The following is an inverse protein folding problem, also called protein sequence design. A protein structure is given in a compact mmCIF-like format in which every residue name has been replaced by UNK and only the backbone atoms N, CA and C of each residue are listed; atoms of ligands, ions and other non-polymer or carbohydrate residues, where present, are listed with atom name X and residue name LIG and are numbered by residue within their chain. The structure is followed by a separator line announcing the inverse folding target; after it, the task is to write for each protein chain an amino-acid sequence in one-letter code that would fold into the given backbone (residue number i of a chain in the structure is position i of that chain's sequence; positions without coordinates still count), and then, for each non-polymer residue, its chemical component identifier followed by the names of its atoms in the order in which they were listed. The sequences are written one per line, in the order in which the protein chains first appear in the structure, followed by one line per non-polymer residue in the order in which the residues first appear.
data_IF_833604132599
#
_entry.id   IF_833604132599
#
_cell.length_a   1.000
_cell.length_b   1.000
_cell.length_c   1.000
_cell.angle_alpha   90.00
_cell.angle_beta   90.00
_cell.angle_gamma   90.00
#
_symmetry.space_group_name_H-M   'P 1'
#
loop_
_entity.id
_entity.type
_entity.pdbx_description
1 polymer ?
#
# COMPACT_ATOMS: atom_id res chain seq x y z
N UNK A 1 -28.55 -7.33 -9.47
CA UNK A 1 -27.62 -6.34 -8.55
C UNK A 1 -27.02 -6.54 -7.24
N UNK A 2 -25.45 -6.63 -7.20
CA UNK A 2 -25.28 -6.61 -5.57
C UNK A 2 -26.38 -5.51 -4.42
N UNK A 3 -26.88 -6.57 -3.55
CA UNK A 3 -27.06 -5.91 -2.24
C UNK A 3 -26.60 -4.57 -1.51
N UNK A 4 -25.67 -4.88 -1.36
CA UNK A 4 -24.43 -3.89 -0.28
C UNK A 4 -23.70 -3.10 -1.26
N UNK A 5 -23.17 -1.63 -0.44
CA UNK A 5 -22.60 -0.81 -0.71
C UNK A 5 -20.98 -0.84 -1.16
N UNK A 6 -20.53 -1.85 -1.43
CA UNK A 6 -19.28 -2.72 -1.13
C UNK A 6 -19.30 -4.03 -1.58
N UNK A 7 -18.45 -4.54 -2.34
CA UNK A 7 -17.87 -5.55 -2.89
C UNK A 7 -16.46 -5.95 -2.63
N UNK A 8 -16.30 -7.36 -2.16
CA UNK A 8 -15.05 -8.09 -2.36
C UNK A 8 -14.76 -8.85 -2.97
N UNK A 9 -13.91 -8.83 -3.76
CA UNK A 9 -12.87 -9.00 -5.10
C UNK A 9 -11.96 -10.41 -4.38
N UNK A 10 -11.98 -11.96 -4.57
CA UNK A 10 -10.72 -12.69 -4.29
C UNK A 10 -11.18 -13.78 -5.39
N UNK A 11 -9.61 -14.17 -6.20
CA UNK A 11 -9.55 -15.46 -6.87
C UNK A 11 -9.74 -16.36 -5.90
N UNK A 12 -9.43 -17.49 -6.75
CA UNK A 12 -9.39 -19.12 -6.12
C UNK A 12 -7.87 -19.48 -6.04
N UNK A 13 -7.16 -18.49 -6.41
CA UNK A 13 -5.50 -18.51 -6.21
C UNK A 13 -4.87 -19.04 -4.99
N UNK A 14 -5.39 -17.46 -4.43
CA UNK A 14 -4.79 -17.21 -3.09
C UNK A 14 -5.85 -17.01 -1.57
N UNK A 15 -5.51 -17.42 -0.38
CA UNK A 15 -6.18 -17.57 0.91
C UNK A 15 -5.63 -16.20 1.64
N UNK A 16 -6.80 -15.32 1.64
CA UNK A 16 -6.62 -13.84 2.02
C UNK A 16 -6.40 -14.10 3.90
N UNK A 17 -5.64 -13.89 4.89
CA UNK A 17 -5.70 -14.06 5.84
C UNK A 17 -5.72 -12.60 7.28
N UNK A 18 -6.34 -11.85 5.64
CA UNK A 18 -5.38 -10.34 6.60
C UNK A 18 -6.68 -9.31 6.10
N UNK A 19 -7.92 -9.72 6.84
CA UNK A 19 -9.37 -8.95 5.91
C UNK A 19 -9.50 -8.46 7.13
N UNK A 20 -9.55 -8.47 8.68
CA UNK A 20 -9.53 -7.34 9.43
C UNK A 20 -8.68 -5.73 8.77
N UNK A 21 -7.46 -6.18 8.96
CA UNK A 21 -6.51 -5.18 8.27
C UNK A 21 -7.01 -4.65 6.97
N UNK A 22 -7.20 -5.25 6.10
CA UNK A 22 -7.74 -4.80 4.82
C UNK A 22 -9.25 -3.94 5.10
N UNK A 23 -9.91 -4.65 5.49
CA UNK A 23 -11.69 -3.80 5.59
C UNK A 23 -10.92 -2.37 6.36
N UNK A 24 -9.94 -2.62 7.31
CA UNK A 24 -9.84 -1.59 8.59
C UNK A 24 -8.98 -0.19 7.62
N UNK A 25 -8.65 -0.52 6.80
CA UNK A 25 -7.95 0.40 5.85
C UNK A 25 -9.51 1.09 4.83
N UNK A 26 -9.75 -0.05 4.35
CA UNK A 26 -10.90 0.38 3.43
C UNK A 26 -12.18 1.53 4.25
N UNK A 27 -12.21 1.10 5.24
CA UNK A 27 -13.32 2.12 5.66
C UNK A 27 -13.12 2.94 6.27
N UNK A 28 -11.75 3.59 6.06
CA UNK A 28 -11.33 4.85 5.93
C UNK A 28 -11.37 5.94 4.82
N UNK A 29 -11.45 4.87 3.85
CA UNK A 29 -11.45 5.69 2.67
C UNK A 29 -12.34 4.80 1.46
N UNK A 30 -13.09 4.58 1.39
CA UNK A 30 -14.15 3.20 0.72
C UNK A 30 -14.25 3.83 -0.71
N UNK A 31 -14.17 5.41 -0.98
CA UNK A 31 -14.12 5.69 -2.09
C UNK A 31 -12.81 4.99 -3.35
N UNK A 32 -11.88 4.86 -2.73
CA UNK A 32 -10.43 3.87 -3.40
C UNK A 32 -10.84 2.15 -3.37
N UNK A 33 -10.18 1.61 -4.25
CA UNK A 33 -9.63 0.53 -4.33
C UNK A 33 -8.69 0.27 -3.15
N UNK A 34 -9.06 -0.96 -2.32
CA UNK A 34 -8.05 -1.21 -1.51
C UNK A 34 -7.66 -2.53 -1.80
N UNK A 35 -6.69 -3.49 -1.58
CA UNK A 35 -6.34 -4.35 -1.88
C UNK A 35 -4.90 -5.12 -1.35
N UNK A 36 -4.62 -6.13 -1.16
CA UNK A 36 -3.86 -7.47 -1.04
C UNK A 36 -2.66 -7.25 -2.17
N UNK A 37 -1.75 -7.24 -1.77
CA UNK A 37 -0.76 -7.68 -3.18
C UNK A 37 0.37 -8.29 -2.73
N UNK A 38 0.84 -9.22 -2.96
CA UNK A 38 2.22 -10.41 -2.88
C UNK A 38 3.10 -9.14 -3.18
N UNK A 39 4.23 -9.36 -2.30
CA UNK A 39 5.47 -7.74 -2.46
C UNK A 39 6.22 -8.39 -3.88
N UNK A 40 6.00 -9.27 -4.86
CA UNK A 40 6.46 -9.30 -5.70
C UNK A 40 5.85 -8.66 -6.84
N UNK A 41 4.36 -9.13 -6.39
CA UNK A 41 3.19 -8.61 -7.64
C UNK A 41 2.85 -6.71 -7.22
N UNK A 42 3.18 -6.77 -5.98
CA UNK A 42 2.99 -5.38 -5.22
C UNK A 42 4.28 -4.62 -6.27
N UNK A 43 5.80 -4.41 -6.02
CA UNK A 43 6.65 -4.57 -7.39
C UNK A 43 6.11 -4.17 -8.60
N UNK A 44 5.42 -4.89 -9.49
CA UNK A 44 5.04 -5.36 -10.48
C UNK A 44 3.78 -4.61 -10.77
N UNK A 45 3.18 -4.06 -9.90
CA UNK A 45 2.11 -3.25 -9.99
C UNK A 45 2.38 -2.00 -9.46
N UNK A 46 3.66 -1.25 -9.14
CA UNK A 46 4.09 -0.18 -8.59
C UNK A 46 4.63 0.45 -10.04
N UNK A 47 5.30 -0.64 -11.40
CA UNK A 47 5.94 -0.12 -12.57
C UNK A 47 4.45 0.76 -13.37
N UNK A 48 3.33 -0.21 -13.07
CA UNK A 48 2.25 0.47 -13.72
C UNK A 48 1.31 1.31 -13.09
N UNK A 49 1.89 2.14 -12.07
CA UNK A 49 1.20 3.04 -11.50
C UNK A 49 1.67 4.46 -12.11
N UNK A 50 1.34 5.43 -12.80
CA UNK A 50 1.78 6.59 -13.86
C UNK A 50 0.63 7.31 -14.30
N UNK A 51 1.18 8.35 -14.82
CA UNK A 51 0.74 9.59 -14.92
C UNK A 51 0.74 10.53 -16.25
N UNK A 52 -0.57 11.25 -16.67
CA UNK A 52 -0.71 12.12 -17.83
C UNK A 52 -0.92 13.56 -16.95
N UNK A 53 -0.78 14.89 -16.94
CA UNK A 53 -1.06 15.62 -16.35
C UNK A 53 -2.21 16.36 -17.62
N UNK A 54 -1.59 16.27 -18.78
CA UNK A 54 -2.47 17.02 -20.20
C UNK A 54 -3.96 16.30 -20.16
N UNK A 55 -3.85 15.02 -20.00
CA UNK A 55 -4.51 14.22 -19.77
C UNK A 55 -5.56 14.11 -18.68
N UNK A 56 -5.63 14.48 -17.99
CA UNK A 56 -6.09 14.04 -16.24
C UNK A 56 -5.50 12.48 -15.63
N UNK A 57 -4.82 11.94 -16.61
CA UNK A 57 -4.29 10.24 -16.45
C UNK A 57 -3.64 10.15 -14.53
N UNK A 58 -4.32 9.31 -14.12
CA UNK A 58 -3.80 9.13 -12.73
C UNK A 58 -3.68 7.83 -12.31
N UNK A 59 -3.52 6.97 -12.54
CA UNK A 59 -4.09 5.61 -12.75
C UNK A 59 -2.91 4.35 -12.40
N UNK A 60 -3.27 3.38 -12.10
CA UNK A 60 -2.62 2.43 -11.91
C UNK A 60 -3.19 0.96 -11.42
N UNK A 61 -2.30 -0.23 -11.89
CA UNK A 61 -2.65 -1.38 -11.55
C UNK A 61 -2.72 -2.38 -10.13
N UNK A 62 -3.79 -3.23 -9.83
CA UNK A 62 -3.56 -4.18 -9.31
C UNK A 62 -4.39 -5.17 -8.99
N UNK A 63 -3.91 -6.33 -8.80
CA UNK A 63 -4.64 -7.44 -8.91
C UNK A 63 -5.62 -7.80 -7.63
N UNK A 64 -6.88 -7.66 -8.32
CA UNK A 64 -7.74 -8.01 -7.61
C UNK A 64 -8.40 -9.19 -6.94
N UNK A 65 -7.80 -10.36 -7.54
CA UNK A 65 -7.93 -11.30 -6.78
C UNK A 65 -6.67 -11.72 -5.44
N UNK A 66 -6.07 -10.99 -4.98
CA UNK A 66 -5.67 -11.17 -3.90
C UNK A 66 -6.09 -10.87 -2.66
N UNK A 67 -7.47 -10.42 -2.82
CA UNK A 67 -8.26 -9.80 -2.07
C UNK A 67 -8.10 -8.02 -2.10
N UNK A 68 -9.56 -7.69 -2.51
CA UNK A 68 -9.69 -6.20 -2.55
C UNK A 68 -10.74 -6.09 -2.31
N UNK A 69 -11.40 -4.95 -1.59
CA UNK A 69 -12.27 -4.24 -1.41
C UNK A 69 -12.84 -2.89 -2.25
N UNK A 70 -13.56 -2.72 -2.88
CA UNK A 70 -14.75 -1.66 -3.90
C UNK A 70 -16.08 -1.60 -3.40
N UNK A 71 -15.77 -0.08 -4.33
CA UNK A 71 -17.64 0.59 -3.76
C UNK A 71 -18.27 -0.10 -4.85
N UNK A 72 -19.21 -0.18 -4.54
CA UNK A 72 -20.79 -0.25 -5.55
C UNK A 72 -20.78 0.52 -6.79
N UNK A 73 -20.14 1.61 -6.42
CA UNK A 73 -20.23 2.53 -7.40
C UNK A 73 -19.35 2.76 -8.77
N UNK A 74 -18.09 2.28 -7.79
CA UNK A 74 -17.02 1.78 -8.82
C UNK A 74 -17.00 0.45 -9.91
N UNK A 75 -17.76 -0.12 -9.33
CA UNK A 75 -18.08 -1.44 -10.04
C UNK A 75 -19.73 -1.19 -11.21
N UNK A 76 -20.55 -0.20 -10.65
CA UNK A 76 -21.44 0.22 -11.54
C UNK A 76 -21.01 0.81 -12.50
N UNK A 77 -19.96 1.80 -12.42
CA UNK A 77 -19.24 2.46 -13.37
C UNK A 77 -18.66 1.30 -14.43
N UNK A 78 -17.72 1.10 -13.58
CA UNK A 78 -17.28 -0.03 -14.91
C UNK A 78 -17.71 -0.52 -15.72
N UNK A 79 -19.01 -1.41 -15.28
CA UNK A 79 -20.07 -1.46 -16.55
C UNK A 79 -20.70 -0.96 -16.96
N UNK A 80 -20.49 0.31 -17.22
CA UNK A 80 -21.18 1.00 -17.91
C UNK A 80 -20.00 1.64 -18.87
N UNK A 81 -18.49 2.15 -18.62
CA UNK A 81 -17.70 1.88 -19.24
C UNK A 81 -17.43 0.44 -20.25
N UNK A 82 -17.61 -0.64 -19.74
CA UNK A 82 -17.80 -1.84 -20.57
C UNK A 82 -18.51 -1.53 -21.87
N UNK A 83 -19.96 -0.82 -21.27
CA UNK A 83 -20.95 -0.84 -22.56
C UNK A 83 -20.69 0.20 -23.41
N UNK A 84 -19.48 1.08 -23.10
CA UNK A 84 -19.69 2.56 -23.62
C UNK A 84 -17.81 1.89 -24.70
N UNK A 85 -17.20 1.55 -24.09
CA UNK A 85 -15.91 0.60 -24.83
C UNK A 85 -16.20 -0.67 -25.09
N UNK A 86 -16.63 -0.96 -26.31
CA UNK A 86 -17.05 -2.78 -27.10
C UNK A 86 -15.50 -3.21 -26.55
N UNK A 87 -15.43 -4.29 -25.69
CA UNK A 87 -14.55 -5.38 -25.68
C UNK A 87 -14.70 -6.48 -26.24
N UNK A 88 -13.75 -6.70 -27.38
CA UNK A 88 -14.38 -8.35 -27.64
C UNK A 88 -14.59 -9.75 -27.14
N UNK A 89 -14.93 -10.58 -27.16
CA UNK A 89 -15.82 -11.61 -26.05
C UNK A 89 -14.42 -12.07 -25.43
N UNK A 90 -13.50 -12.69 -25.83
CA UNK A 90 -12.46 -12.97 -25.11
C UNK A 90 -11.60 -12.04 -24.32
N UNK A 91 -12.03 -10.92 -24.51
CA UNK A 91 -11.37 -9.62 -23.25
C UNK A 91 -12.39 -9.25 -22.23
N UNK A 92 -13.80 -9.51 -22.23
CA UNK A 92 -14.56 -9.31 -21.88
C UNK A 92 -14.56 -10.61 -20.13
N UNK A 93 -13.53 -11.71 -21.00
CA UNK A 93 -13.44 -12.67 -19.46
C UNK A 93 -12.59 -12.25 -18.68
N UNK A 94 -11.62 -11.00 -18.86
CA UNK A 94 -10.48 -10.92 -18.68
C UNK A 94 -10.55 -9.52 -18.18
N UNK A 95 -11.90 -8.69 -17.91
CA UNK A 95 -12.38 -7.32 -17.79
C UNK A 95 -11.47 -7.05 -16.26
N UNK A 96 -12.10 -7.74 -15.11
CA UNK A 96 -10.85 -7.87 -13.50
C UNK A 96 -9.70 -7.25 -14.06
N UNK A 97 -8.84 -7.50 -15.36
CA UNK A 97 -7.67 -6.66 -15.41
C UNK A 97 -7.59 -5.03 -15.87
N UNK A 98 -8.68 -4.70 -16.61
CA UNK A 98 -9.18 -3.29 -16.68
C UNK A 98 -9.74 -2.51 -15.78
N UNK A 99 -10.21 -3.47 -15.00
CA UNK A 99 -11.01 -2.61 -13.66
C UNK A 99 -10.01 -1.70 -13.00
N UNK A 100 -9.14 -2.04 -12.72
CA UNK A 100 -8.34 -0.82 -11.64
C UNK A 100 -8.11 0.33 -12.65
N UNK A 101 -7.23 -0.01 -13.96
CA UNK A 101 -7.34 1.05 -14.53
C UNK A 101 -8.06 1.66 -14.90
N UNK A 102 -9.09 1.42 -15.17
CA UNK A 102 -10.39 2.28 -15.84
C UNK A 102 -10.69 3.00 -14.23
N UNK A 103 -10.66 2.86 -13.24
CA UNK A 103 -10.83 4.06 -11.69
C UNK A 103 -10.42 5.46 -12.23
N UNK A 104 -9.36 5.25 -12.95
CA UNK A 104 -8.15 6.57 -13.55
C UNK A 104 -8.24 6.73 -11.93
N UNK A 105 -7.44 6.01 -10.61
CA UNK A 105 -7.35 6.19 -9.56
C UNK A 105 -6.05 5.15 -8.87
N UNK A 106 -5.10 5.62 -8.23
CA UNK A 106 -4.50 4.89 -7.95
C UNK A 106 -4.87 3.70 -6.90
N UNK A 107 -4.73 2.70 -7.15
CA UNK A 107 -5.27 1.97 -5.60
C UNK A 107 -4.36 1.85 -4.55
N UNK A 108 -5.01 1.82 -3.31
CA UNK A 108 -4.40 1.72 -1.97
C UNK A 108 -4.14 0.11 -2.08
N UNK A 109 -3.06 -0.37 -2.24
CA UNK A 109 -2.37 -1.47 -2.23
C UNK A 109 -1.02 -1.92 -0.85
N UNK A 110 -1.78 -2.93 -0.52
CA UNK A 110 -1.13 -3.02 0.99
C UNK A 110 -0.39 -4.23 0.68
N UNK A 111 0.88 -4.53 1.01
CA UNK A 111 2.16 -5.03 0.59
C UNK A 111 2.58 -6.55 1.70
N UNK A 112 1.82 -7.67 1.57
CA UNK A 112 1.65 -8.85 2.76
C UNK A 112 1.37 -10.73 1.82
N UNK A 113 2.48 -11.22 2.49
CA UNK A 113 2.41 -12.71 1.66
C UNK A 113 1.43 -12.69 1.75
N UNK A 114 0.80 -13.87 0.66
CA UNK A 114 -0.61 -14.57 0.44
C UNK A 114 -0.21 -15.99 0.76
N UNK A 115 -1.00 -17.14 1.22
CA UNK A 115 -1.15 -18.24 1.35
C UNK A 115 -1.70 -18.80 -0.14
N UNK A 116 -0.63 -19.24 -0.97
CA UNK A 116 -1.58 -20.15 -2.16
C UNK A 116 -2.37 -20.86 -1.94
N UNK A 117 -3.56 -21.32 -2.55
CA UNK A 117 -4.20 -22.00 -2.60
C UNK A 117 -3.45 -23.71 -3.58
N UNK A 118 -4.42 -24.83 -3.58
CA UNK A 118 -3.26 -25.76 -4.21
C UNK A 118 -4.59 -26.08 -5.32
N UNK A 119 -4.25 -25.58 -6.89
CA UNK A 119 -4.07 -25.76 -7.43
C UNK A 119 -3.90 -27.08 -8.44
N UNK A 120 -4.58 -27.50 -9.04
CA UNK A 120 -4.08 -28.57 -10.48
C UNK A 120 -3.81 -27.85 -11.36
N UNK A 121 -3.64 -26.67 -12.05
CA UNK A 121 -2.90 -25.97 -13.03
C UNK A 121 -2.44 -24.42 -12.50
N UNK A 122 -1.55 -24.53 -11.53
CA UNK A 122 -1.63 -23.35 -11.06
C UNK A 122 -0.49 -22.50 -12.03
N UNK A 123 -0.35 -21.33 -11.71
CA UNK A 123 0.10 -20.23 -12.20
C UNK A 123 1.80 -20.56 -13.24
N UNK A 124 1.77 -20.29 -14.56
CA UNK A 124 2.73 -20.46 -15.34
C UNK A 124 3.65 -19.42 -15.64
N UNK A 125 4.92 -19.11 -16.46
CA UNK A 125 5.31 -18.10 -17.11
C UNK A 125 5.02 -17.07 -17.82
N UNK A 126 4.03 -18.00 -18.98
CA UNK A 126 3.27 -17.14 -20.11
C UNK A 126 1.52 -16.72 -19.65
N UNK A 127 1.46 -16.39 -18.24
CA UNK A 127 0.69 -15.81 -17.91
C UNK A 127 0.45 -14.29 -17.91
N UNK A 128 1.87 -13.89 -17.45
CA UNK A 128 2.22 -12.53 -17.48
C UNK A 128 2.24 -11.55 -18.38
N UNK A 129 3.27 -12.23 -19.58
CA UNK A 129 2.74 -11.29 -21.01
C UNK A 129 1.39 -11.36 -21.21
N UNK A 130 0.82 -11.96 -20.96
CA UNK A 130 -0.75 -11.89 -21.34
C UNK A 130 -1.63 -10.59 -20.03
N UNK A 131 -1.30 -10.75 -19.00
CA UNK A 131 -1.74 -9.89 -18.21
C UNK A 131 -1.12 -8.21 -18.58
N UNK A 132 0.11 -8.07 -18.70
CA UNK A 132 1.08 -7.22 -19.37
C UNK A 132 0.64 -6.34 -20.47
N UNK A 133 0.27 -7.41 -21.70
CA UNK A 133 -0.99 -7.30 -22.67
C UNK A 133 -1.98 -6.46 -22.70
N UNK A 134 -2.89 -7.16 -21.23
CA UNK A 134 -4.26 -6.67 -21.36
C UNK A 134 -4.20 -5.01 -20.41
N UNK A 135 -3.15 -5.05 -19.75
CA UNK A 135 -2.94 -3.63 -18.78
C UNK A 135 -2.18 -2.79 -19.88
N UNK A 136 -2.22 -2.92 -21.17
CA UNK A 136 -1.55 -2.00 -21.79
C UNK A 136 -2.48 -1.51 -22.54
N UNK A 137 -3.23 -2.70 -23.53
CA UNK A 137 -4.74 -2.22 -23.82
C UNK A 137 -5.87 -1.49 -23.39
N UNK A 138 -5.59 -1.58 -22.04
CA UNK A 138 -6.94 -0.86 -20.65
C UNK A 138 -6.27 0.32 -20.77
N UNK A 139 -4.71 0.39 -20.68
CA UNK A 139 -4.26 2.09 -20.53
C UNK A 139 -4.54 3.14 -22.30
N UNK A 140 -4.15 2.08 -22.85
CA UNK A 140 -4.75 2.91 -24.34
C UNK A 140 -5.72 3.12 -24.50
N UNK A 141 -6.86 2.80 -24.45
CA UNK A 141 -8.42 2.76 -23.77
C UNK A 141 -8.91 3.65 -23.41
N UNK A 142 -7.95 4.03 -22.03
CA UNK A 142 -8.49 4.61 -20.92
C UNK A 142 -7.68 6.37 -21.54
N UNK A 143 -6.45 6.01 -21.89
CA UNK A 143 -6.26 7.00 -22.29
C UNK A 143 -6.78 8.26 -23.76
N UNK A 144 -7.21 7.42 -24.70
CA UNK A 144 -8.21 7.52 -25.74
C UNK A 144 -9.67 8.38 -25.64
N UNK A 145 -9.73 7.73 -24.63
CA UNK A 145 -11.14 8.35 -23.46
C UNK A 145 -11.27 9.16 -22.84
N UNK A 146 -9.93 9.28 -22.30
CA UNK A 146 -9.73 10.38 -21.70
C UNK A 146 -9.53 11.78 -22.67
N UNK A 147 -8.82 11.66 -23.74
CA UNK A 147 -8.42 12.53 -24.92
C UNK A 147 -9.25 13.20 -25.29
N UNK A 148 -10.57 12.34 -25.56
CA UNK A 148 -11.51 12.70 -25.75
C UNK A 148 -12.50 14.09 -24.75
N UNK A 149 -12.87 14.94 -25.37
CA UNK A 149 -13.58 16.00 -24.15
C UNK A 149 -15.01 16.04 -24.44
N UNK A 150 -15.74 14.46 -23.88
CA UNK A 150 -16.59 14.84 -23.93
C UNK A 150 -17.44 15.21 -22.11
N UNK A 151 -18.30 15.22 -22.10
CA UNK A 151 -19.60 15.46 -20.94
C UNK A 151 -19.59 14.30 -20.05
N UNK A 152 -19.29 13.46 -20.77
CA UNK A 152 -19.68 11.84 -19.95
C UNK A 152 -18.65 11.35 -18.93
N UNK A 153 -19.42 11.29 -17.87
CA UNK A 153 -19.00 11.20 -16.58
C UNK A 153 -18.19 9.43 -16.45
N UNK A 154 -17.66 8.69 -17.36
CA UNK A 154 -17.30 7.51 -17.35
C UNK A 154 -16.17 7.20 -16.90
N UNK A 155 -15.51 8.06 -16.84
CA UNK A 155 -14.04 7.97 -16.42
C UNK A 155 -13.57 9.26 -15.41
N UNK A 156 -13.51 9.09 -13.91
CA UNK A 156 -12.22 10.37 -13.43
C UNK A 156 -11.85 10.95 -13.74
N UNK A 157 -11.76 12.23 -13.53
CA UNK A 157 -10.53 13.09 -13.98
C UNK A 157 -9.81 14.11 -13.01
N UNK A 158 -10.27 13.42 -11.54
CA UNK A 158 -9.52 14.38 -10.43
C UNK A 158 -9.21 12.58 -9.49
N UNK A 159 -7.99 13.28 -9.02
CA UNK A 159 -7.61 12.44 -7.99
C UNK A 159 -8.17 12.24 -6.74
N UNK A 160 -9.17 11.29 -6.14
CA UNK A 160 -10.12 11.41 -5.14
C UNK A 160 -9.22 10.72 -4.10
N UNK A 161 -9.30 11.46 -2.88
CA UNK A 161 -8.79 11.24 -1.54
C UNK A 161 -8.78 10.41 -0.77
N UNK A 162 -7.98 9.45 -0.07
CA UNK A 162 -6.47 10.24 0.03
C UNK A 162 -5.77 10.77 -1.04
N UNK A 163 -4.62 11.35 -1.68
CA UNK A 163 -4.19 11.97 -2.29
C UNK A 163 -3.19 10.62 -2.24
N UNK A 164 -2.07 10.49 -3.29
CA UNK A 164 -1.30 9.63 -3.15
C UNK A 164 -0.27 9.53 -1.92
N UNK A 165 0.20 10.62 -1.65
CA UNK A 165 0.84 10.96 -0.96
C UNK A 165 0.60 10.93 0.60
N UNK A 166 -0.80 11.24 0.55
CA UNK A 166 -1.40 10.52 2.45
C UNK A 166 -1.88 9.35 2.67
N UNK A 167 -1.41 8.38 1.56
CA UNK A 167 -1.39 7.19 1.41
C UNK A 167 -0.03 6.34 2.53
N UNK A 168 -0.22 6.20 3.78
CA UNK A 168 0.70 5.96 4.55
C UNK A 168 0.60 4.49 5.26
N UNK A 169 -0.16 3.84 5.15
CA UNK A 169 -0.76 2.00 5.49
C UNK A 169 0.42 1.05 4.39
N UNK A 170 0.76 0.36 4.59
CA UNK A 170 1.54 -0.41 3.85
C UNK A 170 1.69 -1.91 3.96
N UNK A 171 1.13 -1.99 5.11
CA UNK A 171 1.22 -4.05 5.15
C UNK A 171 -0.09 -4.43 6.51
N UNK A 172 -0.05 -5.18 6.13
CA UNK A 172 -1.26 -5.79 7.50
C UNK A 172 -0.10 -6.50 8.48
N UNK A 173 -0.36 -6.14 9.46
CA UNK A 173 0.37 -6.92 10.70
C UNK A 173 0.18 -8.75 11.13
N UNK A 174 1.30 -9.55 10.94
CA UNK A 174 0.75 -11.11 10.79
C UNK A 174 -0.81 -11.74 11.25
N UNK A 175 -0.93 -11.06 12.72
CA UNK A 175 -1.95 -11.41 13.11
C UNK A 175 -3.18 -10.92 12.59
N UNK A 176 -3.12 -9.76 11.54
CA UNK A 176 -4.46 -9.05 11.40
C UNK A 176 -5.29 -7.96 12.30
N UNK A 177 -4.57 -7.98 13.51
CA UNK A 177 -4.54 -6.62 14.57
C UNK A 177 -4.63 -5.31 14.42
N UNK A 178 -3.65 -5.28 13.57
CA UNK A 178 -2.68 -3.80 12.87
C UNK A 178 -2.32 -3.52 11.71
N UNK A 179 -1.97 -2.53 11.51
CA UNK A 179 -1.72 -2.38 9.76
C UNK A 179 -0.34 -1.30 10.18
N UNK A 180 0.77 -1.70 9.21
CA UNK A 180 2.24 -0.99 9.35
C UNK A 180 2.09 -0.19 8.48
N UNK A 181 2.27 1.22 8.96
CA UNK A 181 2.38 2.50 8.50
C UNK A 181 3.73 3.16 8.37
N UNK A 182 3.98 3.95 7.48
CA UNK A 182 5.32 5.02 7.22
C UNK A 182 5.03 5.98 5.74
N UNK A 183 6.12 7.27 6.20
CA UNK A 183 5.51 8.23 5.14
C UNK A 183 6.56 7.66 3.82
N UNK A 184 7.97 6.81 4.42
CA UNK A 184 8.81 6.20 3.42
C UNK A 184 8.29 5.53 2.22
N UNK A 185 8.55 5.68 1.31
CA UNK A 185 7.91 5.08 -0.21
C UNK A 185 9.09 4.95 -0.72
N UNK A 186 9.72 3.39 -1.18
CA UNK A 186 11.11 3.69 -1.98
C UNK A 186 11.09 3.43 -2.81
N UNK A 187 9.31 3.51 -3.56
CA UNK A 187 9.54 3.63 -5.12
C UNK A 187 9.25 5.14 -5.78
N UNK A 188 9.95 5.72 -7.55
CA UNK A 188 9.23 6.59 -7.50
C UNK A 188 7.59 6.92 -7.44
N UNK A 189 7.50 8.54 -7.22
CA UNK A 189 6.43 8.77 -7.26
C UNK A 189 5.23 8.85 -8.38
N UNK A 190 4.17 8.01 -8.54
CA UNK A 190 3.59 7.79 -9.85
C UNK A 190 3.80 9.10 -11.00
N UNK A 191 3.51 10.08 -10.71
CA UNK A 191 3.64 11.48 -11.63
C UNK A 191 5.01 11.35 -12.42
N UNK A 192 5.58 11.13 -11.71
CA UNK A 192 7.39 10.75 -12.33
C UNK A 192 7.47 9.59 -13.61
N UNK A 193 6.50 8.63 -13.64
CA UNK A 193 6.16 7.57 -14.85
C UNK A 193 5.40 8.81 -15.62
N UNK A 194 5.81 9.41 -16.85
CA UNK A 194 4.98 9.40 -17.41
C UNK A 194 4.47 8.37 -18.54
N UNK A 195 2.88 8.63 -19.13
CA UNK A 195 2.49 7.97 -19.70
C UNK A 195 2.02 8.49 -21.48
N UNK A 196 2.25 8.25 -22.54
CA UNK A 196 2.04 8.50 -23.63
C UNK A 196 1.48 7.58 -24.55
N UNK A 197 0.58 8.30 -25.69
CA UNK A 197 0.06 7.61 -26.81
C UNK A 197 0.67 6.66 -27.40
N UNK A 198 2.30 7.35 -27.77
CA UNK A 198 3.20 6.59 -28.45
C UNK A 198 3.67 5.49 -27.81
N UNK A 199 2.86 4.71 -26.88
CA UNK A 199 3.60 3.80 -26.06
C UNK A 199 2.96 2.69 -26.95
N UNK A 200 3.14 1.62 -27.37
CA UNK A 200 2.98 0.37 -28.25
C UNK A 200 3.47 -1.03 -27.70
N UNK A 201 4.34 -1.13 -26.90
CA UNK A 201 5.13 -2.37 -26.45
C UNK A 201 4.96 -1.78 -24.74
N UNK A 202 4.74 -3.44 -24.19
CA UNK A 202 4.97 -3.36 -22.50
C UNK A 202 5.99 -2.78 -21.51
N UNK A 203 7.34 -2.77 -22.31
CA UNK A 203 8.73 -2.70 -22.39
C UNK A 203 9.03 -1.78 -22.31
N UNK A 204 8.30 -0.56 -23.50
CA UNK A 204 8.54 1.09 -23.48
C UNK A 204 7.78 1.85 -22.40
N UNK A 205 6.90 1.08 -21.84
CA UNK A 205 5.93 1.82 -20.88
C UNK A 205 7.00 1.63 -19.51
N UNK A 206 7.58 0.05 -19.29
CA UNK A 206 8.70 -0.18 -18.15
C UNK A 206 9.59 0.46 -18.28
N UNK A 207 10.48 0.92 -19.20
CA UNK A 207 11.91 1.52 -19.17
C UNK A 207 11.15 2.70 -19.11
N UNK A 208 10.37 3.42 -18.79
CA UNK A 208 10.29 4.75 -18.07
C UNK A 208 10.88 4.71 -16.12
N UNK A 209 9.66 3.37 -16.18
CA UNK A 209 10.08 3.34 -14.71
C UNK A 209 11.35 2.51 -14.16
N UNK A 210 12.15 1.79 -15.32
CA UNK A 210 12.90 1.15 -14.74
C UNK A 210 14.50 2.14 -14.77
N UNK A 211 13.85 3.24 -15.08
CA UNK A 211 15.13 4.31 -15.51
C UNK A 211 15.53 5.37 -14.10
N UNK A 212 14.85 4.80 -13.09
CA UNK A 212 13.90 5.91 -11.73
C UNK A 212 14.59 5.04 -10.86
N UNK A 213 15.06 5.46 -9.38
CA UNK A 213 15.53 5.02 -8.16
C UNK A 213 14.50 4.60 -7.61
N UNK A 214 14.66 2.75 -7.45
CA UNK A 214 13.20 1.99 -6.43
C UNK A 214 14.25 1.17 -6.37
N UNK A 215 13.96 -0.05 -5.48
CA UNK A 215 14.02 -1.17 -4.81
C UNK A 215 14.24 -2.24 -6.26
N UNK A 216 15.24 -3.29 -5.92
CA UNK A 216 15.50 -4.23 -7.24
C UNK A 216 14.97 -5.22 -6.55
N UNK A 217 14.28 -6.14 -7.64
CA UNK A 217 13.35 -7.26 -6.97
C UNK A 217 14.21 -8.24 -5.91
N UNK A 218 15.16 -8.39 -5.88
CA UNK A 218 16.01 -8.94 -4.75
C UNK A 218 15.96 -8.25 -3.77
N UNK A 219 16.03 -6.92 -3.59
CA UNK A 219 15.83 -6.41 -2.26
C UNK A 219 14.57 -5.95 -2.09
N UNK A 220 13.63 -6.15 -2.74
CA UNK A 220 12.33 -6.33 -2.41
C UNK A 220 11.55 -7.24 -1.45
N UNK A 221 12.09 -8.51 -2.25
CA UNK A 221 11.62 -9.92 -1.55
C UNK A 221 12.25 -10.28 -0.09
N UNK A 222 13.59 -9.22 -0.12
CA UNK A 222 13.80 -9.85 1.62
C UNK A 222 13.81 -8.40 2.45
N UNK A 223 13.27 -7.33 1.99
CA UNK A 223 13.18 -6.24 2.53
C UNK A 223 11.86 -5.60 2.58
N UNK A 224 10.69 -6.26 2.42
CA UNK A 224 9.27 -5.04 1.85
C UNK A 224 8.95 -5.04 3.28
N UNK A 225 7.77 -4.15 3.24
CA UNK A 225 7.15 -3.86 4.33
C UNK A 225 6.91 -4.52 5.46
N UNK A 226 6.15 -5.53 4.82
CA UNK A 226 5.66 -7.04 5.82
C UNK A 226 6.38 -7.43 6.97
N UNK A 227 7.98 -7.20 6.42
CA UNK A 227 8.78 -7.92 7.12
C UNK A 227 8.88 -6.99 8.75
N UNK A 228 8.18 -5.42 8.94
CA UNK A 228 8.62 -5.05 10.45
C UNK A 228 7.34 -5.56 11.26
N UNK A 229 6.78 -5.90 10.31
CA UNK A 229 5.37 -6.60 11.61
C UNK A 229 5.15 -8.42 10.74
N UNK A 230 5.77 -9.10 10.56
CA UNK A 230 6.04 -10.75 10.49
C UNK A 230 5.56 -11.31 11.63
N UNK A 231 6.11 -10.68 12.66
CA UNK A 231 6.14 -11.39 14.04
C UNK A 231 8.08 -12.20 13.95
N UNK A 232 8.34 -12.16 13.13
CA UNK A 232 10.09 -12.90 12.78
C UNK A 232 11.38 -11.53 13.18
N UNK A 233 12.09 -11.60 13.84
CA UNK A 233 12.79 -10.95 14.46
C UNK A 233 13.94 -10.60 13.74
N UNK A 234 14.32 -11.73 12.52
CA UNK A 234 15.37 -11.94 11.67
C UNK A 234 15.16 -11.34 10.08
N UNK A 235 13.68 -11.34 10.26
CA UNK A 235 13.85 -10.48 8.96
C UNK A 235 13.49 -8.97 9.40
N UNK A 236 13.62 -8.18 8.41
CA UNK A 236 13.58 -6.55 8.05
C UNK A 236 12.99 -5.96 7.09
N UNK A 237 12.02 -4.96 7.30
CA UNK A 237 11.70 -3.71 6.31
C UNK A 237 13.26 -3.00 6.71
N UNK A 238 13.43 -2.69 5.50
CA UNK A 238 14.89 -1.43 5.06
C UNK A 238 14.31 -0.35 4.64
N UNK A 239 14.24 0.52 5.06
CA UNK A 239 13.66 2.01 4.44
C UNK A 239 14.30 2.01 2.89
N UNK A 240 15.13 1.53 2.58
CA UNK A 240 16.08 1.58 1.22
C UNK A 240 16.18 3.37 0.60
N UNK A 241 15.55 4.48 1.30
CA UNK A 241 15.63 5.56 0.88
C UNK A 241 16.30 6.11 2.70
N UNK A 242 17.46 6.99 2.47
CA UNK A 242 17.88 7.67 4.01
C UNK A 242 16.86 8.57 4.36
N UNK A 243 16.10 8.23 5.57
CA UNK A 243 15.28 8.80 6.24
C UNK A 243 15.66 9.68 6.67
N UNK A 244 14.61 11.45 6.60
CA UNK A 244 14.82 12.35 7.04
C UNK A 244 14.10 12.98 7.85
N UNK A 245 14.18 14.08 8.92
CA UNK A 245 13.73 14.90 10.03
C UNK A 245 12.07 15.01 9.86
N UNK A 246 11.29 14.38 10.46
CA UNK A 246 9.87 14.11 9.99
C UNK A 246 9.31 12.91 9.44
N UNK A 247 10.11 12.23 9.07
CA UNK A 247 10.07 10.82 8.28
C UNK A 247 9.66 9.87 9.32
N UNK A 248 8.60 8.72 9.20
CA UNK A 248 8.43 8.05 10.41
C UNK A 248 7.76 6.80 9.78
N UNK A 249 7.75 5.40 11.06
CA UNK A 249 6.91 4.35 10.76
C UNK A 249 6.20 4.29 11.85
N UNK A 250 5.29 3.43 12.65
CA UNK A 250 4.37 2.99 13.17
C UNK A 250 3.43 2.11 13.09
N UNK A 251 2.30 2.07 13.54
CA UNK A 251 1.11 1.23 13.80
C UNK A 251 -0.33 1.60 13.51
N UNK A 252 -0.89 1.26 13.06
CA UNK A 252 -2.62 1.52 13.20
C UNK A 252 -3.10 0.56 14.07
N UNK A 253 -3.72 0.40 15.19
CA UNK A 253 -4.60 -0.53 15.35
C UNK A 253 -5.97 -0.72 14.81
N UNK A 254 -6.41 -1.77 14.69
CA UNK A 254 -8.19 -2.18 14.28
C UNK A 254 -8.89 -2.26 15.42
N UNK A 255 -8.50 -2.48 16.61
CA UNK A 255 -8.77 -2.11 17.62
C UNK A 255 -7.90 -1.16 18.50
N UNK A 256 -8.73 0.16 18.50
CA UNK A 256 -8.25 1.33 19.57
C UNK A 256 -7.84 0.87 20.52
N UNK A 257 -5.97 0.92 21.33
CA UNK A 257 -5.76 0.55 22.55
C UNK A 257 -4.81 1.91 23.47
N UNK A 258 -4.20 1.33 24.28
CA UNK A 258 -3.68 2.37 25.11
C UNK A 258 -2.10 1.69 25.31
N UNK A 259 -1.21 2.16 24.45
CA UNK A 259 -0.26 1.33 24.63
C UNK A 259 0.95 2.43 25.68
N UNK A 260 1.66 1.69 26.11
CA UNK A 260 2.56 2.47 27.13
C UNK A 260 4.00 2.73 27.25
N UNK A 261 4.09 1.04 26.26
CA UNK A 261 5.58 0.36 25.84
C UNK A 261 5.85 0.16 24.16
N UNK A 262 6.86 0.39 23.75
CA UNK A 262 7.17 -0.01 22.64
C UNK A 262 8.08 -0.06 22.36
N UNK A 263 8.67 -1.44 21.74
CA UNK A 263 9.91 -1.76 21.28
C UNK A 263 10.12 -2.51 20.07
N UNK A 264 11.37 -1.61 19.39
CA UNK A 264 11.51 -1.61 17.93
C UNK A 264 13.07 -2.42 18.16
N UNK A 265 12.79 -3.56 17.09
CA UNK A 265 14.38 -4.64 16.81
C UNK A 265 14.95 -4.14 15.56
N UNK A 266 15.95 -3.90 15.29
CA UNK A 266 16.53 -3.82 14.44
C UNK A 266 18.04 -4.79 14.16
N UNK A 267 18.16 -4.97 13.04
CA UNK A 267 19.41 -5.50 12.73
C UNK A 267 20.70 -5.08 13.11
N UNK A 268 20.53 -3.65 13.08
CA UNK A 268 22.09 -2.55 13.46
C UNK A 268 21.13 -1.73 14.10
N UNK A 269 22.20 -1.30 15.18
CA UNK A 269 22.06 -0.18 15.83
C UNK A 269 21.71 1.16 15.23
N UNK A 270 20.63 2.19 15.79
CA UNK A 270 20.81 3.37 15.06
C UNK A 270 20.63 4.13 15.85
N UNK A 271 21.63 5.31 16.21
CA UNK A 271 21.78 6.29 16.22
C UNK A 271 20.81 7.11 16.00
N UNK A 272 19.68 6.90 17.46
CA UNK A 272 18.49 8.04 16.16
C UNK A 272 17.68 8.14 17.81
N UNK A 273 17.45 9.62 17.98
CA UNK A 273 16.55 10.49 18.69
C UNK A 273 15.25 10.58 17.89
N UNK A 274 13.87 9.94 18.81
CA UNK A 274 13.18 9.79 17.91
C UNK A 274 11.92 10.55 18.69
N UNK A 275 10.84 10.81 18.58
CA UNK A 275 9.41 11.11 18.66
C UNK A 275 8.53 10.02 18.80
N UNK A 276 8.13 9.54 19.72
CA UNK A 276 6.12 9.07 19.79
C UNK A 276 5.41 10.09 19.62
N UNK A 277 4.50 9.88 18.83
CA UNK A 277 3.84 10.56 18.77
C UNK A 277 2.41 9.16 18.45
N UNK A 278 1.14 9.95 18.83
CA UNK A 278 -0.05 8.67 18.74
C UNK A 278 -1.10 9.55 18.19
N UNK A 279 -2.33 8.98 17.78
CA UNK A 279 -3.59 9.70 16.97
C UNK A 279 -4.52 8.63 17.61
N UNK A 280 -6.11 9.15 17.83
CA UNK A 280 -7.07 8.56 17.85
C UNK A 280 -7.63 8.29 16.52
N UNK A 281 -7.39 9.38 15.55
CA UNK A 281 -8.03 9.12 14.43
C UNK A 281 -7.31 9.62 13.19
N UNK A 282 -5.69 9.23 13.09
CA UNK A 282 -4.60 9.86 12.29
C UNK A 282 -5.01 11.07 11.67
N UNK A 283 -5.18 12.31 12.11
CA UNK A 283 -4.91 13.51 11.75
C UNK A 283 -4.73 14.46 12.86
N UNK A 284 -4.84 14.41 13.85
CA UNK A 284 -4.19 15.03 15.14
C UNK A 284 -2.85 14.32 15.33
N UNK A 285 -1.93 14.52 15.46
CA UNK A 285 -0.92 13.73 16.21
C UNK A 285 -0.15 15.05 17.70
N UNK A 286 -0.32 13.93 18.50
CA UNK A 286 0.37 14.75 19.72
C UNK A 286 1.56 13.29 20.27
N UNK A 287 2.50 14.50 20.38
CA UNK A 287 3.85 13.91 21.52
C UNK A 287 3.65 13.27 23.00
N UNK A 288 3.74 12.02 23.13
CA UNK A 288 4.66 11.56 24.07
C UNK A 288 5.32 11.76 24.73
N UNK A 289 5.33 11.76 26.25
CA UNK A 289 6.71 12.27 26.83
C UNK A 289 7.88 10.04 27.14
N UNK A 290 8.53 10.08 26.91
CA UNK A 290 9.48 8.87 26.98
C UNK A 290 9.71 9.13 28.24
N UNK A 291 9.64 8.04 29.17
CA UNK A 291 9.54 7.71 30.73
C UNK A 291 11.00 6.92 30.86
N UNK A 292 11.04 6.28 29.94
CA UNK A 292 12.17 5.54 29.96
C UNK A 292 12.59 4.62 28.59
N UNK A 293 14.29 4.67 28.41
CA UNK A 293 14.40 4.24 27.45
C UNK A 293 15.47 3.03 27.87
N UNK A 294 15.56 1.83 27.40
CA UNK A 294 16.52 0.56 27.30
C UNK A 294 16.88 0.33 26.44
N UNK A 295 18.20 0.50 26.10
CA UNK A 295 18.98 -0.18 25.16
C UNK A 295 19.52 -1.53 26.03
N UNK A 296 19.21 -2.55 25.32
CA UNK A 296 20.13 -3.82 25.12
C UNK A 296 21.32 -4.24 24.32
N UNK A 297 21.91 -4.25 24.60
CA UNK A 297 23.05 -4.40 23.90
C UNK A 297 23.28 -5.84 22.73
N UNK A 298 22.63 -6.97 23.48
CA UNK A 298 22.55 -8.06 22.80
C UNK A 298 21.67 -8.39 21.91
N UNK A 299 20.48 -7.92 21.20
CA UNK A 299 20.22 -7.44 20.54
C UNK A 299 19.38 -6.32 19.07
N UNK A 300 20.24 -4.98 19.56
CA UNK A 300 20.09 -3.71 18.82
C UNK A 300 18.44 -3.44 19.38
N UNK A 301 18.13 -3.87 20.42
CA UNK A 301 16.63 -3.39 20.77
C UNK A 301 16.53 -2.60 22.01
N UNK A 302 15.40 -1.40 20.97
CA UNK A 302 15.61 -0.38 21.68
C UNK A 302 14.15 -0.45 22.38
N UNK A 303 14.13 -0.34 23.35
CA UNK A 303 12.99 -0.26 24.52
C UNK A 303 12.23 1.25 25.02
N UNK A 304 11.24 1.88 24.13
CA UNK A 304 10.42 2.91 24.77
C UNK A 304 9.37 2.66 25.54
N UNK A 305 9.78 3.24 26.72
CA UNK A 305 8.34 3.13 27.84
C UNK A 305 7.84 4.61 27.96
N UNK A 306 6.64 5.04 27.62
CA UNK A 306 5.85 6.83 27.31
C UNK A 306 4.55 7.04 27.60
N UNK A 307 4.97 8.01 28.18
CA UNK A 307 3.41 8.34 28.42
C UNK A 307 2.65 9.41 27.71
N UNK A 308 1.39 9.23 27.42
CA UNK A 308 0.68 10.05 26.48
C UNK A 308 -0.11 10.78 27.60
N UNK A 309 -0.51 10.45 28.87
CA UNK A 309 -1.80 11.46 29.29
C UNK A 309 -2.08 12.86 29.78
N UNK A 310 -1.21 13.13 29.69
CA UNK A 310 -0.91 15.03 29.54
C UNK A 310 -1.08 15.22 28.26
N UNK A 311 -1.18 14.31 27.14
CA UNK A 311 -1.25 15.04 25.75
C UNK A 311 -3.19 14.57 25.68
N UNK A 312 -3.12 13.35 26.03
CA UNK A 312 -4.91 12.91 25.55
C UNK A 312 -5.74 13.26 27.30
N UNK A 313 -6.59 14.83 27.09
CA UNK A 313 -7.55 14.50 27.98
C UNK A 313 -8.84 14.10 27.72
N UNK A 314 -9.00 12.79 28.66
CA UNK A 314 -9.79 11.59 28.80
C UNK A 314 -10.12 10.24 28.33
N UNK A 315 -8.56 9.96 28.55
CA UNK A 315 -7.99 8.28 28.26
C UNK A 315 -8.79 7.83 26.50
N UNK A 316 -8.53 8.93 25.80
CA UNK A 316 -9.02 8.13 24.31
C UNK A 316 -8.53 7.64 23.72
N UNK A 317 -9.10 5.92 23.59
CA UNK A 317 -8.90 5.28 22.80
C UNK A 317 -7.18 6.16 21.80
N UNK A 318 -6.14 5.12 21.52
CA UNK A 318 -5.26 5.69 20.70
C UNK A 318 -5.14 4.36 19.45
N UNK A 319 -5.67 4.78 18.58
CA UNK A 319 -5.73 4.32 16.90
C UNK A 319 -4.47 3.85 16.18
N UNK A 320 -3.02 4.81 16.06
CA UNK A 320 -2.35 5.06 15.31
C UNK A 320 -1.46 5.66 16.75
N UNK A 321 -0.13 4.90 16.27
CA UNK A 321 0.98 5.17 17.12
C UNK A 321 2.35 5.17 15.96
N UNK A 322 3.09 6.25 16.01
CA UNK A 322 4.68 6.36 15.03
C UNK A 322 5.63 6.75 15.83
N UNK A 323 6.39 6.75 15.25
CA UNK A 323 8.02 7.01 15.66
C UNK A 323 8.70 7.63 14.79
N UNK A 324 8.80 8.80 15.17
CA UNK A 324 9.12 10.15 14.42
C UNK A 324 10.70 10.54 14.40
N UNK A 325 11.28 10.19 12.94
CA UNK A 325 13.18 10.95 13.24
C UNK A 325 12.76 12.27 13.52
N UNK A 326 13.37 12.42 14.68
CA UNK A 326 13.96 13.69 14.95
C UNK A 326 15.31 14.68 13.91
N UNK A 327 15.90 13.88 13.77
CA UNK A 327 17.22 14.20 12.58
C UNK A 327 16.84 13.32 11.73
N UNK A 328 17.98 13.87 10.76
CA UNK A 328 18.63 13.02 9.27
C UNK A 328 19.30 11.85 10.20
N UNK A 329 19.20 11.06 9.26
CA UNK A 329 19.91 9.76 9.04
C UNK A 329 21.07 9.71 7.89
N UNK A 330 22.33 9.12 8.32
CA UNK A 330 23.68 8.68 7.19
C UNK A 330 23.22 7.76 6.45
N UNK A 331 22.36 6.42 7.05
CA UNK A 331 21.96 5.44 6.43
C UNK A 331 20.74 4.98 5.97
N UNK A 332 20.06 4.11 5.36
CA UNK A 332 19.25 3.63 5.52
C UNK A 332 18.74 2.64 6.35
N UNK A 333 17.88 2.52 7.47
CA UNK A 333 17.41 1.95 8.85
C UNK A 333 16.64 0.57 8.67
N UNK A 334 16.77 -0.26 9.14
CA UNK A 334 16.36 -1.83 9.15
C UNK A 334 15.23 -2.05 10.61
N UNK A 335 13.96 -2.08 10.24
CA UNK A 335 13.14 -2.56 11.55
C UNK A 335 12.57 -3.74 11.15
N UNK A 336 13.04 -4.69 12.32
CA UNK A 336 12.78 -6.12 11.97
C UNK A 336 11.33 -6.33 12.66
N UNK A 337 11.58 -5.71 13.89
CA UNK A 337 10.25 -6.08 14.66
C UNK A 337 9.88 -5.03 15.15
N UNK A 338 8.47 -4.93 15.68
CA UNK A 338 8.06 -3.98 16.32
C UNK A 338 7.20 -4.59 17.64
N UNK A 339 7.55 -4.47 18.96
CA UNK A 339 6.28 -5.24 20.14
C UNK A 339 5.97 -4.35 20.72
N UNK A 340 3.97 -4.35 20.82
CA UNK A 340 3.56 -3.48 21.82
C UNK A 340 2.78 -4.34 23.26
N UNK A 341 3.67 -3.35 24.26
CA UNK A 341 3.11 -3.94 25.43
C UNK A 341 3.43 -5.32 25.82
N UNK A 342 4.63 -5.78 24.95
CA UNK A 342 5.14 -6.89 25.20
C UNK A 342 4.10 -8.28 24.39
N UNK A 343 3.43 -8.11 23.23
CA UNK A 343 2.67 -8.52 22.47
C UNK A 343 3.55 -7.86 20.84
N UNK A 344 4.23 -9.02 20.30
CA UNK A 344 4.84 -9.12 19.19
C UNK A 344 3.23 -9.29 18.12
N UNK A 345 3.86 -7.79 17.13
CA UNK A 345 2.60 -7.84 16.15
C UNK A 345 3.04 -7.81 14.91
#
# INVERSE_FOLDING_TARGET
MAKYDYCYFQDDDWLNLYMDSLYTNFLENPNLIHSNSMPVIYLESRRWMFANADKNLHTGFTWLGCGSFVSRAKVQRFLGQLGSISLIKDRLKLADRYFSLWTNQYPYQLSNPLTPLDQKDGWGVDQWNMVYNNILDATQKLYTALAVKSNSEFFAREEEKPYYNDRIIRAPCLNDKCLFLTNIDPFPHPSRVYYANNITHVRDQESKFNKLDFPSKFFWNNYAYHYAVDSDEKTCWNSFKIPKIGDYFGLQFIEPRFPKKITVISSRDFDASFYIRVSSGGNRWRTCNITSSNNTDHKNRNTFEFDCSNTVKNRQLIRFIRIEASRDFLEPFEICSLILDELNV
#
